data_IF_366007724328
#
_entry.id   IF_366007724328
#
_cell.length_a   1.000
_cell.length_b   1.000
_cell.length_c   1.000
_cell.angle_alpha   90.00
_cell.angle_beta   90.00
_cell.angle_gamma   90.00
#
_symmetry.space_group_name_H-M   'P 1'
#
loop_
_entity.id
_entity.type
_entity.pdbx_description
1 polymer ?
#
# COMPACT_ATOMS: atom_id res chain seq x y z
N UNK A 1 -14.22 11.47 0.04
CA UNK A 1 -13.61 12.62 -0.56
C UNK A 1 -12.08 11.82 -0.90
N UNK A 2 -11.54 11.81 -1.65
CA UNK A 2 -9.92 11.23 -2.34
C UNK A 2 -8.96 12.67 -2.00
N UNK A 3 -7.82 12.18 -1.85
CA UNK A 3 -6.95 13.20 -2.18
C UNK A 3 -5.79 12.80 -2.96
N UNK A 4 -5.61 13.08 -4.28
CA UNK A 4 -4.86 12.90 -5.35
C UNK A 4 -3.47 13.00 -5.03
N UNK A 5 -2.43 12.55 -5.66
CA UNK A 5 -1.18 12.69 -5.70
C UNK A 5 -0.82 14.13 -5.90
N UNK A 6 -1.29 14.97 -6.34
CA UNK A 6 -1.15 16.67 -6.98
C UNK A 6 -1.66 16.94 -5.52
N UNK A 7 -3.16 16.69 -5.00
CA UNK A 7 -3.04 17.25 -3.48
C UNK A 7 -1.99 17.29 -2.57
N UNK A 8 -1.42 15.78 -2.10
CA UNK A 8 -0.95 15.49 -1.45
C UNK A 8 0.33 16.16 -1.62
N UNK A 9 1.14 16.33 -2.76
CA UNK A 9 2.10 17.45 -2.95
C UNK A 9 1.82 18.46 -2.80
N UNK A 10 0.87 19.11 -2.98
CA UNK A 10 0.73 20.47 -2.76
C UNK A 10 0.46 20.73 -0.97
N UNK A 11 -0.16 20.08 -0.34
CA UNK A 11 0.23 19.75 0.92
C UNK A 11 1.83 19.80 1.94
N UNK A 12 1.96 18.85 1.06
CA UNK A 12 3.56 18.52 1.64
C UNK A 12 4.37 19.62 1.53
N UNK A 13 4.48 20.38 0.21
CA UNK A 13 5.18 21.71 -0.17
C UNK A 13 4.75 22.62 0.58
N UNK A 14 3.54 22.76 0.98
CA UNK A 14 3.21 24.22 1.67
C UNK A 14 3.48 23.57 3.38
N UNK A 15 3.56 22.42 3.95
CA UNK A 15 4.27 22.12 5.12
C UNK A 15 5.57 22.10 5.69
N UNK A 16 6.37 21.52 4.31
CA UNK A 16 7.97 21.40 4.16
C UNK A 16 8.48 22.79 3.86
N UNK A 17 8.09 23.23 3.24
CA UNK A 17 8.48 24.74 2.16
C UNK A 17 9.72 24.68 1.06
N UNK A 18 8.99 23.21 0.53
CA UNK A 18 10.26 22.84 -0.92
C UNK A 18 9.01 23.39 -1.84
N UNK A 19 9.80 23.51 -3.18
CA UNK A 19 8.78 23.68 -4.26
C UNK A 19 8.07 22.78 -4.71
N UNK A 20 7.09 22.65 -5.04
CA UNK A 20 6.24 21.94 -5.72
C UNK A 20 6.92 21.19 -6.53
N UNK A 21 7.22 21.19 -7.39
CA UNK A 21 8.13 21.10 -8.37
C UNK A 21 8.94 19.56 -8.03
N UNK A 22 9.66 19.89 -7.16
CA UNK A 22 10.47 18.97 -5.94
C UNK A 22 10.02 18.01 -5.27
N UNK A 23 8.74 18.60 -4.36
CA UNK A 23 7.72 17.24 -4.34
C UNK A 23 6.87 16.15 -5.15
N UNK A 24 7.02 16.86 -6.22
CA UNK A 24 6.60 15.90 -7.32
C UNK A 24 7.32 14.73 -7.79
N UNK A 25 8.79 15.26 -8.03
CA UNK A 25 9.54 14.50 -8.38
C UNK A 25 10.03 13.16 -7.36
N UNK A 26 10.09 13.75 -6.30
CA UNK A 26 10.12 12.78 -5.02
C UNK A 26 9.10 11.79 -5.02
N UNK A 27 7.37 12.12 -5.52
CA UNK A 27 6.44 11.51 -4.98
C UNK A 27 6.89 10.47 -6.29
N UNK A 28 7.40 10.86 -7.72
CA UNK A 28 7.74 10.15 -8.20
C UNK A 28 8.12 8.76 -8.48
N UNK A 29 9.48 9.23 -7.91
CA UNK A 29 10.63 8.92 -7.44
C UNK A 29 10.19 7.06 -6.37
N UNK A 30 9.15 7.69 -5.73
CA UNK A 30 8.78 7.12 -4.80
C UNK A 30 7.88 5.92 -4.85
N UNK A 31 7.02 6.36 -6.34
CA UNK A 31 6.64 5.01 -6.50
C UNK A 31 7.95 4.13 -7.32
N UNK A 32 8.26 4.91 -8.24
CA UNK A 32 9.26 3.57 -8.75
C UNK A 32 9.77 3.04 -7.79
N UNK A 33 10.05 3.19 -6.63
CA UNK A 33 11.18 2.36 -5.96
C UNK A 33 9.63 1.32 -5.05
N UNK A 34 8.99 1.42 -4.69
CA UNK A 34 7.65 0.90 -4.16
C UNK A 34 7.32 -0.58 -5.41
N UNK A 35 7.40 -0.25 -6.79
CA UNK A 35 6.87 -1.10 -7.56
C UNK A 35 8.62 -2.07 -7.73
N UNK A 36 9.31 -1.66 -7.32
CA UNK A 36 10.70 -2.08 -8.00
C UNK A 36 10.58 -2.84 -6.47
N UNK A 37 10.42 -2.66 -5.28
CA UNK A 37 11.00 -3.28 -4.22
C UNK A 37 9.80 -4.32 -4.36
N UNK A 38 8.68 -4.13 -4.94
CA UNK A 38 7.38 -5.15 -4.75
C UNK A 38 7.61 -6.39 -5.60
N UNK A 39 8.12 -6.22 -6.49
CA UNK A 39 8.80 -6.87 -7.76
C UNK A 39 9.58 -8.17 -7.56
N UNK A 40 10.42 -7.94 -5.90
CA UNK A 40 11.41 -8.61 -5.67
C UNK A 40 10.39 -9.76 -4.63
N UNK A 41 9.08 -9.70 -4.22
CA UNK A 41 8.15 -10.84 -3.99
C UNK A 41 8.83 -12.40 -4.38
N UNK A 42 9.10 -13.43 -3.19
CA UNK A 42 8.90 -14.55 -3.91
C UNK A 42 8.17 -15.55 -3.08
N UNK A 43 7.61 -16.61 -2.98
CA UNK A 43 7.00 -17.25 -2.69
C UNK A 43 7.25 -18.11 -1.17
N UNK A 44 8.65 -17.64 -1.01
CA UNK A 44 8.94 -18.11 0.46
C UNK A 44 8.86 -16.39 1.43
N UNK A 45 9.16 -15.35 0.96
CA UNK A 45 8.68 -14.62 1.62
C UNK A 45 8.31 -13.25 1.30
N UNK A 46 7.17 -12.61 2.03
CA UNK A 46 6.72 -11.40 1.73
C UNK A 46 7.23 -10.12 2.12
N UNK A 47 7.04 -9.58 1.29
CA UNK A 47 7.15 -7.80 0.94
C UNK A 47 7.01 -6.85 2.03
N UNK A 48 7.58 -5.97 2.41
CA UNK A 48 6.69 -5.46 3.54
C UNK A 48 7.25 -3.72 3.22
N UNK A 49 6.58 -2.54 3.07
CA UNK A 49 7.44 -1.47 2.83
C UNK A 49 6.34 0.17 4.16
N UNK A 50 7.31 0.55 5.35
CA UNK A 50 6.89 1.24 5.77
C UNK A 50 6.19 2.24 5.56
N UNK A 51 5.24 2.83 4.84
CA UNK A 51 5.00 4.20 3.93
C UNK A 51 4.88 5.03 4.79
N UNK A 52 4.14 4.98 5.95
CA UNK A 52 4.15 6.27 6.70
C UNK A 52 4.22 5.63 8.12
N UNK A 53 4.45 6.56 9.43
CA UNK A 53 4.50 5.90 10.65
C UNK A 53 3.78 5.17 11.46
N UNK A 54 2.65 5.19 10.48
CA UNK A 54 1.63 4.00 10.58
C UNK A 54 1.26 3.24 9.77
N UNK A 55 1.84 3.14 8.33
CA UNK A 55 0.84 2.66 7.72
C UNK A 55 2.02 1.68 6.50
N UNK A 56 2.24 0.41 6.56
CA UNK A 56 2.74 -0.85 5.65
C UNK A 56 1.92 -1.10 4.77
N UNK A 57 2.25 -1.17 3.64
CA UNK A 57 1.72 -1.93 2.41
C UNK A 57 3.00 -3.20 2.15
N UNK A 58 2.61 -4.33 1.30
CA UNK A 58 3.26 -4.92 0.85
C UNK A 58 2.50 -6.05 -0.15
N UNK A 59 3.14 -7.05 -0.25
CA UNK A 59 2.43 -8.18 -0.78
C UNK A 59 2.94 -9.72 -0.49
N UNK A 60 2.45 -10.46 -1.07
CA UNK A 60 2.92 -11.82 -1.31
C UNK A 60 2.25 -12.51 -2.33
N UNK A 61 2.51 -13.70 -2.00
CA UNK A 61 2.34 -14.47 -3.38
C UNK A 61 1.62 -15.62 -2.59
N UNK A 62 0.69 -16.08 -3.39
CA UNK A 62 -0.07 -16.83 -3.17
C UNK A 62 0.15 -18.38 -4.10
N UNK A 63 0.75 -19.30 -3.56
CA UNK A 63 1.27 -20.15 -4.96
C UNK A 63 0.13 -20.88 -5.42
N UNK A 64 0.28 -21.62 -6.52
CA UNK A 64 -0.08 -22.82 -7.20
C UNK A 64 -0.79 -23.51 -6.93
N UNK A 65 -2.05 -24.14 -7.08
CA UNK A 65 -3.25 -24.36 -6.31
C UNK A 65 -4.10 -25.55 -7.27
N UNK A 66 -4.62 -26.68 -6.74
CA UNK A 66 -5.41 -27.30 -7.78
C UNK A 66 -6.35 -27.19 -7.18
N UNK A 67 -8.03 -26.38 -7.88
CA UNK A 67 -9.53 -26.32 -7.44
C UNK A 67 -10.29 -27.44 -8.24
N UNK A 68 -11.02 -27.62 -7.69
CA UNK A 68 -12.41 -28.32 -8.73
C UNK A 68 -13.32 -27.95 -8.96
N UNK A 69 -13.07 -27.52 -10.29
CA UNK A 69 -14.99 -26.51 -11.00
C UNK A 69 -15.98 -27.27 -10.33
N UNK A 70 -16.48 -26.77 -9.46
CA UNK A 70 -18.50 -27.26 -8.97
C UNK A 70 -18.88 -27.60 -10.04
N UNK A 71 -19.17 -26.57 -11.08
CA UNK A 71 -20.13 -27.42 -12.13
C UNK A 71 -19.66 -27.99 -13.33
N UNK A 72 -18.04 -28.66 -13.42
CA UNK A 72 -18.00 -29.50 -14.64
C UNK A 72 -16.70 -30.33 -13.60
N UNK A 73 -16.46 -30.62 -12.29
CA UNK A 73 -16.01 -31.51 -11.35
C UNK A 73 -14.37 -31.80 -12.35
N UNK A 74 -14.27 -30.76 -13.12
CA UNK A 74 -12.52 -30.68 -13.31
C UNK A 74 -11.74 -29.91 -12.37
N UNK A 75 -10.57 -30.32 -12.82
CA UNK A 75 -9.52 -29.76 -11.74
C UNK A 75 -8.83 -28.66 -12.67
N UNK A 76 -9.14 -27.66 -11.63
CA UNK A 76 -8.33 -26.57 -12.33
C UNK A 76 -6.97 -26.41 -11.33
N UNK A 77 -6.13 -25.61 -12.29
CA UNK A 77 -5.02 -25.63 -11.74
C UNK A 77 -4.65 -23.63 -12.19
N UNK A 78 -4.58 -23.24 -10.67
CA UNK A 78 -4.63 -21.78 -10.35
C UNK A 78 -3.16 -21.53 -10.12
N UNK A 79 -2.94 -20.68 -11.23
CA UNK A 79 -1.42 -19.98 -11.46
C UNK A 79 -1.00 -19.25 -10.06
N UNK A 80 0.37 -19.21 -9.97
CA UNK A 80 0.33 -18.40 -8.44
C UNK A 80 0.35 -16.60 -8.59
N UNK A 81 -0.54 -16.23 -7.77
CA UNK A 81 -0.75 -14.91 -7.74
C UNK A 81 -0.14 -14.20 -6.70
N UNK A 82 0.53 -12.56 -6.98
CA UNK A 82 0.30 -11.73 -6.10
C UNK A 82 -0.66 -11.43 -5.89
N UNK A 83 -0.26 -11.21 -4.71
CA UNK A 83 -1.49 -9.91 -3.57
C UNK A 83 -0.82 -9.46 -3.09
N UNK A 84 -1.61 -7.97 -2.92
CA UNK A 84 -1.20 -6.71 -2.09
C UNK A 84 -1.85 -6.91 -0.51
N UNK A 85 -0.95 -6.03 -0.26
CA UNK A 85 -2.11 -6.00 1.65
C UNK A 85 -1.25 -4.82 2.09
N UNK A 86 -2.62 -4.08 3.37
CA UNK A 86 -2.15 -2.68 3.74
C UNK A 86 -2.23 -2.92 5.00
N UNK A 87 -1.06 -2.58 6.36
CA UNK A 87 -1.69 -3.06 7.70
C UNK A 87 -1.60 -1.37 8.44
N UNK A 88 -2.04 -0.91 9.45
CA UNK A 88 -2.22 -0.27 10.07
C UNK A 88 -1.55 -0.63 11.83
N UNK A 89 -0.83 0.51 12.18
CA UNK A 89 -0.56 0.34 13.33
C UNK A 89 -1.78 0.58 14.44
N UNK A 90 -1.49 -0.09 15.58
CA UNK A 90 -2.47 0.56 16.82
C UNK A 90 -2.62 1.76 16.99
N UNK A 91 -1.59 2.28 17.73
CA UNK A 91 -1.21 3.67 17.68
C UNK A 91 -1.44 4.99 16.45
N UNK A 92 -1.47 4.41 15.46
CA UNK A 92 -1.93 5.10 14.41
C UNK A 92 -3.52 4.98 14.85
N UNK A 93 -4.14 4.18 14.67
CA UNK A 93 -5.37 3.87 14.65
C UNK A 93 -6.34 4.75 15.70
N UNK A 94 -5.46 4.86 17.03
CA UNK A 94 -5.70 5.68 18.26
C UNK A 94 -6.13 7.44 18.11
N UNK A 95 -4.70 7.46 17.31
CA UNK A 95 -4.40 8.44 16.20
C UNK A 95 -5.69 9.66 16.07
N UNK A 96 -5.70 8.64 14.90
CA UNK A 96 -7.07 8.72 13.68
C UNK A 96 -8.43 9.01 14.69
N UNK A 97 -8.65 7.97 15.69
CA UNK A 97 -9.87 8.50 16.76
C UNK A 97 -9.58 9.80 17.18
N UNK A 98 -9.18 10.07 18.29
CA UNK A 98 -8.46 10.92 18.78
C UNK A 98 -8.43 12.56 18.28
N UNK A 99 -8.22 12.43 16.97
CA UNK A 99 -8.20 13.27 15.91
C UNK A 99 -10.28 14.00 16.04
N UNK A 100 -10.26 12.67 15.46
CA UNK A 100 -11.83 12.64 14.70
C UNK A 100 -12.49 12.92 16.24
N UNK A 101 -12.31 12.67 17.55
CA UNK A 101 -13.12 13.20 18.59
C UNK A 101 -12.51 14.85 18.68
N UNK A 102 -11.71 14.95 18.48
CA UNK A 102 -11.05 16.87 18.85
C UNK A 102 -11.84 17.72 18.20
N UNK A 103 -12.72 17.22 16.72
CA UNK A 103 -12.95 17.68 16.02
C UNK A 103 -14.33 17.79 16.03
N UNK A 104 -15.03 17.07 16.74
CA UNK A 104 -16.64 16.56 17.36
C UNK A 104 -16.82 17.81 18.00
N UNK A 105 -15.88 18.23 19.03
CA UNK A 105 -16.27 18.90 20.18
C UNK A 105 -16.41 20.90 19.71
#
# INVERSE_FOLDING_TARGET
MLMTKDMMARAIAEKSGYFLKDIKEVLSAMDEVVLEFFAGVTDDEEVMIQLTQGIKCGCYVVPERQRKNPKTQEDIICSPTVKPKTKFSDEFRALIQQQYEKKKV
#
